data_IF_375463612828
#
_entry.id   IF_375463612828
#
_cell.length_a   1.000
_cell.length_b   1.000
_cell.length_c   1.000
_cell.angle_alpha   90.00
_cell.angle_beta   90.00
_cell.angle_gamma   90.00
#
_symmetry.space_group_name_H-M   'P 1'
#
loop_
_entity.id
_entity.type
_entity.pdbx_description
1 polymer ?
#
# COMPACT_ATOMS: atom_id res chain seq x y z
N UNK A 1 -29.00 -11.46 -32.98
CA UNK A 1 -28.78 -10.49 -32.65
C UNK A 1 -28.25 -9.99 -31.08
N UNK A 2 -26.94 -10.07 -30.80
CA UNK A 2 -26.26 -9.83 -29.67
C UNK A 2 -26.32 -8.67 -29.15
N UNK A 3 -26.41 -8.28 -27.60
CA UNK A 3 -26.63 -7.38 -27.34
C UNK A 3 -25.48 -7.29 -26.42
N UNK A 4 -24.82 -6.23 -26.95
CA UNK A 4 -23.70 -6.09 -26.50
C UNK A 4 -24.10 -4.68 -25.10
N UNK A 5 -24.40 -5.40 -24.03
CA UNK A 5 -24.51 -4.45 -23.11
C UNK A 5 -23.25 -3.63 -22.40
N UNK A 6 -23.20 -2.65 -22.96
CA UNK A 6 -21.59 -2.24 -22.31
C UNK A 6 -21.95 -1.88 -20.49
N UNK A 7 -21.49 -2.77 -19.94
CA UNK A 7 -20.98 -2.93 -18.73
C UNK A 7 -19.78 -1.61 -18.32
N UNK A 8 -20.80 -0.49 -18.22
CA UNK A 8 -19.68 0.44 -17.44
C UNK A 8 -18.74 -0.55 -16.16
N UNK A 9 -17.81 -1.21 -16.74
CA UNK A 9 -16.61 -1.58 -15.80
C UNK A 9 -16.30 0.03 -15.29
N UNK A 10 -17.28 0.53 -14.18
CA UNK A 10 -16.54 1.67 -13.70
C UNK A 10 -14.90 1.62 -13.20
N UNK A 11 -14.45 2.81 -13.74
CA UNK A 11 -12.81 2.46 -13.54
C UNK A 11 -12.16 2.16 -12.00
N UNK A 12 -12.08 0.74 -11.89
CA UNK A 12 -11.97 0.97 -10.75
C UNK A 12 -10.90 1.22 -10.53
N UNK A 13 -11.36 1.46 -8.90
CA UNK A 13 -10.05 2.68 -8.13
C UNK A 13 -9.34 1.29 -7.42
N UNK A 14 -7.83 1.25 -7.96
CA UNK A 14 -6.82 -0.05 -7.47
C UNK A 14 -7.57 0.32 -5.95
N UNK A 15 -7.50 -1.75 -5.62
CA UNK A 15 -7.99 -1.73 -4.14
C UNK A 15 -7.33 -1.45 -3.15
N UNK A 16 -5.76 -0.91 -3.49
CA UNK A 16 -4.83 0.00 -2.74
C UNK A 16 -5.56 1.56 -2.70
N UNK A 17 -5.94 1.98 -3.32
CA UNK A 17 -6.26 3.77 -3.45
C UNK A 17 -7.54 4.10 -2.45
N UNK A 18 -8.07 3.43 -1.86
CA UNK A 18 -8.99 3.16 -0.90
C UNK A 18 -8.61 3.31 0.54
N UNK A 19 -7.43 2.57 0.67
CA UNK A 19 -6.47 1.79 1.94
C UNK A 19 -5.96 2.97 1.81
N UNK A 20 -5.06 3.33 0.89
CA UNK A 20 -3.73 4.85 1.12
C UNK A 20 -4.66 6.06 1.62
N UNK A 21 -6.03 6.45 1.00
CA UNK A 21 -6.64 7.47 1.60
C UNK A 21 -7.29 7.43 2.67
N UNK A 22 -8.03 6.42 3.29
CA UNK A 22 -8.23 5.91 4.45
C UNK A 22 -7.24 5.70 5.53
N UNK A 23 -5.69 5.50 5.58
CA UNK A 23 -4.75 5.42 6.27
C UNK A 23 -3.86 6.23 6.68
N UNK A 24 -3.67 7.23 5.19
CA UNK A 24 -2.92 8.45 5.00
C UNK A 24 -3.87 9.49 4.50
N UNK A 25 -3.79 10.69 5.19
CA UNK A 25 -4.56 11.69 5.02
C UNK A 25 -4.59 12.47 3.89
N UNK A 26 -3.54 12.30 3.55
CA UNK A 26 -2.62 12.91 2.10
C UNK A 26 -2.39 11.68 1.38
N UNK A 27 -3.13 11.49 -0.11
CA UNK A 27 -2.35 10.92 -0.90
C UNK A 27 -0.47 11.21 -1.40
N UNK A 28 -0.94 12.12 -1.29
CA UNK A 28 0.60 13.00 -2.13
C UNK A 28 1.83 12.46 -1.01
N UNK A 29 1.26 13.21 0.70
CA UNK A 29 2.53 12.79 0.96
C UNK A 29 3.27 11.32 0.82
N UNK A 30 1.98 10.40 0.92
CA UNK A 30 2.37 9.11 0.89
C UNK A 30 3.50 8.37 -0.34
N UNK A 31 2.87 9.16 -1.45
CA UNK A 31 3.40 9.23 -2.89
C UNK A 31 4.69 9.68 -2.48
N UNK A 32 4.95 10.74 -2.14
CA UNK A 32 6.42 11.42 -1.86
C UNK A 32 7.25 10.10 -0.61
N UNK A 33 6.79 9.91 0.57
CA UNK A 33 7.44 8.97 1.57
C UNK A 33 7.78 7.89 0.11
N UNK A 34 6.75 7.07 -0.11
CA UNK A 34 7.27 6.29 -1.29
C UNK A 34 7.75 6.19 -2.34
N UNK A 35 8.29 7.51 -2.84
CA UNK A 35 9.18 7.35 -3.77
C UNK A 35 10.93 7.90 -3.26
N UNK A 36 11.27 8.50 -2.19
CA UNK A 36 11.83 8.83 -1.58
C UNK A 36 12.95 7.60 -0.92
N UNK A 37 11.34 6.72 -0.55
CA UNK A 37 11.75 5.40 0.11
C UNK A 37 12.78 4.27 -1.07
N UNK A 38 11.97 4.44 -2.18
CA UNK A 38 12.70 3.37 -3.33
C UNK A 38 14.38 4.57 -4.04
N UNK A 39 14.46 5.12 -3.95
CA UNK A 39 15.37 6.26 -4.36
C UNK A 39 16.49 5.98 -3.03
N UNK A 40 16.05 6.06 -2.07
CA UNK A 40 16.99 5.53 -0.67
C UNK A 40 17.36 4.48 -0.34
N UNK A 41 16.72 3.12 -1.45
CA UNK A 41 16.92 1.61 -1.26
C UNK A 41 17.91 1.75 -2.10
N UNK A 42 19.16 0.65 -1.73
CA UNK A 42 19.99 -0.22 -3.20
C UNK A 42 19.63 -1.42 -3.12
N UNK A 43 18.33 -1.81 -3.10
CA UNK A 43 17.74 -2.96 -3.27
C UNK A 43 16.50 -3.01 -4.02
N UNK A 44 16.15 -2.19 -5.48
CA UNK A 44 14.61 -2.62 -6.19
C UNK A 44 13.88 -4.12 -5.88
N UNK A 45 14.35 -5.03 -6.22
CA UNK A 45 14.31 -6.30 -5.82
C UNK A 45 13.33 -6.96 -4.70
N UNK A 46 13.66 -6.25 -3.44
CA UNK A 46 13.35 -6.16 -2.11
C UNK A 46 11.62 -5.42 -2.00
N UNK A 47 12.17 -4.53 -2.31
CA UNK A 47 11.00 -3.40 -2.40
C UNK A 47 9.66 -4.20 -2.85
N UNK A 48 10.17 -4.61 -4.30
CA UNK A 48 8.90 -5.18 -5.24
C UNK A 48 8.14 -6.86 -4.53
N UNK A 49 9.37 -7.37 -3.59
CA UNK A 49 9.06 -8.93 -3.23
C UNK A 49 8.17 -8.31 -1.63
N UNK A 50 8.62 -7.09 -1.07
CA UNK A 50 7.45 -6.71 -0.04
C UNK A 50 6.43 -6.16 -0.42
N UNK A 51 6.27 -5.71 -1.51
CA UNK A 51 4.72 -4.99 -1.67
C UNK A 51 4.17 -6.26 -2.41
N UNK A 52 4.57 -7.24 -2.90
CA UNK A 52 3.66 -8.12 -3.95
C UNK A 52 3.55 -9.35 -2.31
N UNK A 53 4.14 -9.67 -1.51
CA UNK A 53 3.62 -10.44 0.14
C UNK A 53 2.71 -9.37 0.46
N UNK A 54 2.85 -8.32 0.53
CA UNK A 54 1.23 -7.51 1.11
C UNK A 54 0.44 -7.77 0.60
N UNK A 55 0.32 -7.59 -0.57
CA UNK A 55 -0.76 -7.79 -1.73
C UNK A 55 -1.71 -8.93 -1.99
N UNK A 56 -0.73 -9.87 -1.29
CA UNK A 56 -1.28 -11.41 -1.56
C UNK A 56 -1.66 -11.77 -0.63
N UNK A 57 -1.51 -11.21 1.29
CA UNK A 57 -1.76 -11.33 2.39
C UNK A 57 -3.30 -10.44 2.40
N UNK A 58 -3.78 -9.42 1.83
CA UNK A 58 -4.80 -8.50 1.72
C UNK A 58 -5.51 -9.26 0.56
N UNK A 59 -5.25 -9.67 -0.11
CA UNK A 59 -5.63 -10.10 -1.67
C UNK A 59 -7.21 -11.12 -1.22
N UNK A 60 -8.27 -11.23 -1.69
CA UNK A 60 -9.64 -11.87 -1.17
C UNK A 60 -10.29 -11.14 -0.37
N UNK A 61 -9.64 -10.61 0.35
CA UNK A 61 -10.61 -9.39 1.64
C UNK A 61 -11.12 -8.71 0.88
N UNK A 62 -12.18 -8.19 1.79
CA UNK A 62 -13.38 -6.92 1.70
C UNK A 62 -12.49 -6.07 2.13
N UNK A 63 -12.89 -4.35 1.94
CA UNK A 63 -12.51 -3.23 2.22
C UNK A 63 -12.42 -2.95 4.06
N UNK A 64 -13.35 -3.09 4.30
CA UNK A 64 -13.21 -3.24 5.92
C UNK A 64 -12.04 -4.27 6.43
N UNK A 65 -11.87 -5.63 6.37
CA UNK A 65 -10.97 -6.89 6.31
C UNK A 65 -9.22 -6.56 6.35
N UNK A 66 -9.45 -5.50 4.79
CA UNK A 66 -8.23 -5.24 4.39
C UNK A 66 -7.55 -4.38 5.39
N UNK A 67 -8.45 -3.17 5.90
CA UNK A 67 -8.22 -2.10 6.89
C UNK A 67 -7.45 -2.75 7.92
N UNK A 68 -8.49 -3.67 8.75
CA UNK A 68 -8.05 -4.10 9.79
C UNK A 68 -6.74 -4.82 10.25
N UNK A 69 -6.58 -6.23 8.49
CA UNK A 69 -5.62 -6.84 8.94
C UNK A 69 -4.56 -5.92 8.56
N UNK A 70 -4.25 -4.78 7.77
CA UNK A 70 -3.08 -3.65 7.61
C UNK A 70 -2.85 -3.08 8.47
N UNK A 71 -3.97 -2.50 9.91
CA UNK A 71 -3.89 -1.91 11.25
C UNK A 71 -3.06 -2.96 11.85
N UNK A 72 -3.22 -4.44 11.80
CA UNK A 72 -2.48 -5.39 13.04
C UNK A 72 -1.09 -5.54 12.46
N UNK A 73 -0.92 -5.73 11.10
CA UNK A 73 0.59 -5.61 10.88
C UNK A 73 1.64 -4.51 11.36
N UNK A 74 0.74 -3.01 10.96
CA UNK A 74 1.37 -2.13 11.38
C UNK A 74 1.68 -2.38 12.93
N UNK A 75 0.71 -2.56 13.65
CA UNK A 75 1.33 -2.41 15.09
C UNK A 75 1.86 -3.79 15.19
N UNK A 76 1.85 -4.76 14.85
CA UNK A 76 3.30 -5.62 14.74
C UNK A 76 4.24 -5.19 14.18
N UNK A 77 4.62 -4.39 13.30
CA UNK A 77 6.06 -4.17 13.26
C UNK A 77 6.66 -3.24 14.14
N UNK A 78 5.57 -2.20 14.76
CA UNK A 78 6.21 -1.93 15.26
C UNK A 78 7.13 -2.09 17.14
N UNK A 79 5.83 -3.44 17.31
CA UNK A 79 5.80 -4.14 18.38
C UNK A 79 7.78 -5.42 17.99
N UNK A 80 7.55 -5.23 17.38
CA UNK A 80 8.88 -5.96 16.44
C UNK A 80 10.09 -5.65 16.19
N UNK A 81 9.82 -3.87 16.19
CA UNK A 81 11.16 -2.90 15.78
C UNK A 81 11.37 -3.26 14.19
N UNK A 82 10.68 -3.33 13.41
CA UNK A 82 10.06 -3.37 12.08
C UNK A 82 9.92 -2.19 11.58
N UNK A 83 11.03 -0.91 11.85
CA UNK A 83 10.45 -0.01 11.06
C UNK A 83 12.02 0.65 10.18
N UNK A 84 11.52 1.89 9.64
CA UNK A 84 12.24 2.20 8.41
C UNK A 84 11.78 3.89 8.65
N UNK A 85 12.89 4.44 9.01
CA UNK A 85 13.49 5.76 8.30
C UNK A 85 13.55 6.18 7.25
N UNK A 86 12.71 7.20 7.05
CA UNK A 86 12.63 7.97 5.55
C UNK A 86 12.43 9.33 5.80
N UNK A 87 14.06 10.21 5.36
CA UNK A 87 13.99 11.54 5.42
C UNK A 87 13.36 12.11 6.66
N UNK A 88 13.85 11.60 7.69
CA UNK A 88 13.16 11.77 9.46
C UNK A 88 11.93 11.20 9.68
N UNK A 89 10.90 10.68 8.90
CA UNK A 89 9.85 10.00 9.06
C UNK A 89 10.36 8.74 9.61
N UNK A 90 10.18 8.33 10.91
CA UNK A 90 9.55 6.79 11.32
C UNK A 90 8.51 6.08 10.98
N UNK A 91 8.81 4.77 10.28
CA UNK A 91 8.12 4.58 9.63
C UNK A 91 7.78 2.85 9.81
N UNK A 92 6.57 2.53 10.12
CA UNK A 92 6.53 0.73 9.86
C UNK A 92 7.16 -0.23 8.63
N UNK A 93 7.39 -0.83 8.59
CA UNK A 93 7.64 -1.65 7.12
C UNK A 93 6.64 -1.40 6.18
N UNK A 94 5.07 -2.09 7.17
CA UNK A 94 4.36 -2.22 5.99
C UNK A 94 3.61 -0.72 6.06
N UNK A 95 3.76 0.35 6.33
CA UNK A 95 3.14 1.47 5.75
C UNK A 95 4.19 2.09 5.07
N UNK A 96 5.60 1.83 4.90
CA UNK A 96 6.45 2.59 4.07
C UNK A 96 5.99 1.49 2.51
N UNK A 97 5.73 0.35 2.73
CA UNK A 97 5.61 -0.55 1.85
C UNK A 97 4.15 -0.36 1.01
N UNK A 98 3.08 0.26 1.82
CA UNK A 98 2.16 0.61 1.49
C UNK A 98 2.20 2.50 0.65
N UNK A 99 3.21 3.02 1.01
CA UNK A 99 3.61 4.50 0.63
C UNK A 99 4.06 4.14 -0.99
N UNK A 100 4.92 3.14 -1.46
CA UNK A 100 5.30 2.44 -2.13
C UNK A 100 4.00 2.47 -3.20
N UNK A 101 3.20 1.46 -3.13
CA UNK A 101 1.85 0.89 -3.57
C UNK A 101 1.51 2.39 -4.04
N UNK A 102 1.35 3.07 -3.41
CA UNK A 102 0.15 4.35 -3.84
C UNK A 102 1.35 4.79 -5.11
N UNK A 103 2.72 4.75 -5.69
CA UNK A 103 3.01 4.79 -6.95
C UNK A 103 3.00 4.50 -8.05
N UNK A 104 1.76 3.47 -7.76
CA UNK A 104 1.54 2.45 -8.72
C UNK A 104 -0.10 2.50 -9.04
N UNK A 105 -0.99 3.17 -8.39
CA UNK A 105 -2.22 3.50 -8.25
C UNK A 105 -2.35 4.65 -8.94
#
# INVERSE_FOLDING_TARGET
>A
MLVLTRVKIGVGGHPIDDLVSDLFSDKAAAQIIGRDYIQSTRDPFTIRKKMDSLLQVISGYDAPTKKRTVKKLIKHDFITARVVIVNGWVLSETEVTLCTLALTS
#
